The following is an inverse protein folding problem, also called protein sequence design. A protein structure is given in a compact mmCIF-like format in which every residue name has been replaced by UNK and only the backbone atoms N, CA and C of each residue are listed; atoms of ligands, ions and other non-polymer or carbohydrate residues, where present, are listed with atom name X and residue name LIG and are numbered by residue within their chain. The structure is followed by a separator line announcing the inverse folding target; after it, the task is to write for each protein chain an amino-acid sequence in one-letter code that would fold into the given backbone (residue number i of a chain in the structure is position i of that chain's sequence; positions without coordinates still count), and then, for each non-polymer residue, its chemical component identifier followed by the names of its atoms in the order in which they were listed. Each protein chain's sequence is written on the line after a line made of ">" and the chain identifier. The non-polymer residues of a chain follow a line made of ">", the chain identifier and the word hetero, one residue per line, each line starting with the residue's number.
data_IF_629396680773
#
_entry.id   IF_629396680773
#
_cell.length_a   1.000
_cell.length_b   1.000
_cell.length_c   1.000
_cell.angle_alpha   90.00
_cell.angle_beta   90.00
_cell.angle_gamma   90.00
#
_symmetry.space_group_name_H-M   'P 1'
#
loop_
_entity.id
_entity.type
_entity.pdbx_description
1 polymer ?
#
# COMPACT_ATOMS: atom_id res chain seq x y z
N UNK A 1 -20.34 11.82 10.70
CA UNK A 1 -20.50 10.06 10.31
C UNK A 1 -21.56 9.65 10.93
N UNK A 2 -22.37 9.12 10.44
CA UNK A 2 -24.32 8.70 11.15
C UNK A 2 -24.19 7.34 11.60
N UNK A 3 -23.25 6.68 10.89
CA UNK A 3 -23.25 4.82 11.15
C UNK A 3 -22.34 4.90 12.58
N UNK A 4 -22.80 4.37 13.69
CA UNK A 4 -22.32 4.02 14.62
C UNK A 4 -21.97 2.47 14.97
N UNK A 5 -22.48 1.65 14.37
CA UNK A 5 -21.95 -0.06 14.41
C UNK A 5 -22.13 -0.33 13.00
N UNK A 6 -21.53 -2.10 13.18
CA UNK A 6 -20.71 -2.30 12.14
C UNK A 6 -22.13 -3.65 12.21
N UNK A 7 -22.72 -3.66 10.92
CA UNK A 7 -24.22 -4.47 10.35
C UNK A 7 -23.67 -5.73 9.35
N UNK A 8 -24.27 -6.43 9.02
CA UNK A 8 -24.42 -7.43 8.11
C UNK A 8 -25.96 -7.22 7.28
N UNK A 9 -25.95 -7.34 6.45
CA UNK A 9 -27.19 -7.73 5.53
C UNK A 9 -26.94 -8.80 4.96
N UNK A 10 -27.87 -9.12 4.40
CA UNK A 10 -28.23 -10.38 3.51
C UNK A 10 -28.97 -10.30 2.15
N UNK A 11 -28.01 -10.09 0.76
CA UNK A 11 -27.95 -9.69 -0.16
C UNK A 11 -29.80 -10.98 -0.63
N UNK A 12 -30.68 -10.49 -1.67
CA UNK A 12 -31.61 -10.95 -1.84
C UNK A 12 -30.63 -12.16 -2.91
N UNK A 13 -30.11 -11.57 -4.04
CA UNK A 13 -29.18 -12.34 -4.95
C UNK A 13 -28.30 -13.22 -4.67
N UNK A 14 -27.99 -13.30 -3.32
CA UNK A 14 -26.93 -14.20 -2.48
C UNK A 14 -25.69 -13.14 -2.22
N UNK A 15 -24.52 -13.51 -1.29
CA UNK A 15 -23.68 -12.85 -0.61
C UNK A 15 -24.51 -11.81 0.24
N UNK A 16 -23.36 -11.70 1.17
CA UNK A 16 -23.50 -10.38 2.28
C UNK A 16 -22.69 -9.08 2.22
N UNK A 17 -23.38 -8.49 2.49
CA UNK A 17 -22.48 -7.00 2.95
C UNK A 17 -22.28 -6.31 4.52
N UNK A 18 -21.15 -6.22 4.95
CA UNK A 18 -21.10 -5.47 5.91
C UNK A 18 -20.92 -4.05 6.03
N UNK A 19 -21.50 -3.29 6.23
CA UNK A 19 -21.89 -1.63 6.91
C UNK A 19 -21.07 -1.45 7.83
N UNK A 20 -19.76 -0.73 7.78
CA UNK A 20 -18.81 -0.11 9.30
C UNK A 20 -19.24 0.95 9.05
N UNK A 21 -18.90 1.86 10.40
CA UNK A 21 -18.37 3.04 10.28
C UNK A 21 -17.15 3.33 9.77
N UNK A 22 -17.12 4.98 9.47
CA UNK A 22 -15.93 5.12 8.77
C UNK A 22 -14.55 5.30 9.66
N UNK A 23 -13.84 3.88 9.37
CA UNK A 23 -12.42 3.98 10.20
C UNK A 23 -11.90 5.26 10.18
N UNK A 24 -11.17 6.29 10.67
CA UNK A 24 -10.17 7.08 10.82
C UNK A 24 -8.85 7.07 11.67
N UNK A 25 -9.02 6.33 12.46
CA UNK A 25 -7.77 5.46 13.05
C UNK A 25 -6.88 4.39 11.61
N UNK A 26 -6.65 4.23 10.85
CA UNK A 26 -5.93 3.07 10.33
C UNK A 26 -4.24 3.11 10.90
N UNK A 27 -3.89 2.13 11.60
CA UNK A 27 -2.85 1.66 11.95
C UNK A 27 -2.22 0.53 11.24
N UNK A 28 -1.28 0.17 10.50
CA UNK A 28 -0.77 -0.79 9.56
C UNK A 28 0.06 -1.36 11.34
N UNK A 29 -0.41 -2.23 11.69
CA UNK A 29 0.58 -3.27 12.79
C UNK A 29 1.85 -3.08 12.34
N UNK A 30 2.68 -4.05 12.67
CA UNK A 30 4.41 -3.64 12.45
C UNK A 30 4.14 -4.83 11.08
N UNK A 31 4.34 -4.13 9.72
CA UNK A 31 4.73 -4.55 8.94
C UNK A 31 6.15 -4.31 8.47
N UNK A 32 6.89 -5.74 8.12
CA UNK A 32 8.31 -5.05 7.47
C UNK A 32 8.60 -4.16 6.22
N UNK A 33 9.59 -3.58 6.16
CA UNK A 33 9.40 -2.54 4.56
C UNK A 33 9.37 -3.63 3.65
N UNK A 34 10.34 -5.11 3.64
CA UNK A 34 10.24 -5.92 2.53
C UNK A 34 8.91 -6.33 2.50
N UNK A 35 7.70 -6.49 3.26
CA UNK A 35 6.48 -6.93 3.07
C UNK A 35 5.46 -5.74 2.65
N UNK A 36 6.04 -4.25 2.80
CA UNK A 36 5.15 -3.15 2.51
C UNK A 36 5.07 -3.03 1.14
N UNK A 37 6.24 -3.08 0.11
CA UNK A 37 6.64 -2.64 -1.07
C UNK A 37 5.51 -3.74 -1.40
N UNK A 38 5.27 -5.37 -1.27
CA UNK A 38 3.99 -5.92 -2.09
C UNK A 38 2.76 -5.37 -2.02
N UNK A 39 2.80 -4.60 -0.50
CA UNK A 39 1.29 -3.84 -0.71
C UNK A 39 0.92 -3.01 -2.15
N UNK A 40 2.02 -2.68 -2.68
CA UNK A 40 1.99 -1.38 -4.09
C UNK A 40 2.00 -1.94 -4.98
N UNK A 41 0.73 -2.20 -5.57
CA UNK A 41 0.54 -3.36 -6.81
C UNK A 41 1.54 -2.86 -8.29
N UNK A 42 1.67 -1.90 -8.30
CA UNK A 42 2.46 -0.96 -9.25
C UNK A 42 4.09 -1.18 -9.12
N UNK A 43 4.67 -1.63 -8.20
CA UNK A 43 5.61 -1.79 -7.35
C UNK A 43 6.34 -3.53 -7.81
N UNK A 44 5.24 -4.58 -8.09
CA UNK A 44 5.34 -5.70 -8.39
C UNK A 44 6.59 -6.13 -9.83
N UNK A 45 6.21 -5.50 -11.14
CA UNK A 45 7.51 -5.54 -11.56
C UNK A 45 9.32 -4.86 -11.34
N UNK A 46 8.94 -4.30 -10.09
CA UNK A 46 10.07 -3.81 -9.95
C UNK A 46 11.13 -4.10 -8.58
N UNK A 47 9.98 -4.96 -8.20
CA UNK A 47 10.90 -5.87 -6.63
C UNK A 47 11.60 -7.03 -7.07
N UNK A 48 12.91 -6.61 -6.63
CA UNK A 48 13.82 -7.60 -7.01
C UNK A 48 14.78 -6.75 -8.04
N UNK A 49 14.58 -6.02 -8.61
CA UNK A 49 15.47 -5.80 -9.06
C UNK A 49 16.35 -4.30 -9.22
N UNK A 50 16.06 -3.89 -7.78
CA UNK A 50 16.67 -3.20 -7.28
C UNK A 50 18.83 -3.49 -7.25
N UNK A 51 19.45 -2.86 -7.28
CA UNK A 51 20.86 -3.25 -7.07
C UNK A 51 21.32 -3.97 -5.80
N UNK A 52 20.62 -3.50 -4.58
CA UNK A 52 20.39 -4.02 -3.27
C UNK A 52 19.28 -5.12 -2.91
N UNK A 53 19.55 -6.49 -2.56
CA UNK A 53 18.74 -7.33 -2.02
C UNK A 53 18.00 -6.81 -0.80
N UNK A 54 18.25 -5.95 -0.33
CA UNK A 54 17.84 -5.19 0.85
C UNK A 54 17.29 -4.15 1.17
N UNK A 55 17.05 -3.25 -0.64
CA UNK A 55 16.38 -1.92 -1.23
C UNK A 55 15.61 -1.99 0.06
N UNK A 56 15.56 -0.51 0.61
CA UNK A 56 13.80 -0.25 1.41
C UNK A 56 13.78 1.30 0.46
N UNK A 57 13.91 0.95 -0.66
CA UNK A 57 13.45 2.27 -1.87
C UNK A 57 13.24 3.84 -1.71
N UNK A 58 14.42 3.85 -0.34
CA UNK A 58 13.93 5.53 0.33
C UNK A 58 15.22 6.16 -0.80
N UNK A 59 16.19 6.31 -0.57
CA UNK A 59 17.16 7.05 -0.87
C UNK A 59 18.74 6.05 -1.77
N UNK A 60 18.14 4.55 -2.10
CA UNK A 60 19.14 3.68 -2.26
C UNK A 60 19.78 3.88 -3.83
N UNK A 61 20.99 3.84 -3.85
CA UNK A 61 21.55 4.05 -5.60
C UNK A 61 20.94 3.01 -6.36
N UNK A 62 21.02 3.26 -7.28
CA UNK A 62 20.22 1.70 -8.00
C UNK A 62 18.60 1.01 -7.71
N UNK A 63 17.75 1.97 -6.95
CA UNK A 63 16.96 1.44 -6.52
C UNK A 63 15.69 1.69 -7.78
N UNK A 64 15.14 0.46 -7.92
CA UNK A 64 14.47 0.07 -9.66
C UNK A 64 13.04 0.83 -9.06
N UNK A 65 12.58 0.97 -8.31
CA UNK A 65 11.42 1.49 -7.98
C UNK A 65 11.65 3.15 -7.99
N UNK A 66 12.55 3.70 -7.65
CA UNK A 66 13.24 4.95 -8.00
C UNK A 66 13.07 5.92 -9.21
N UNK A 67 14.04 4.61 -9.91
CA UNK A 67 14.23 4.72 -11.06
C UNK A 67 12.48 4.99 -12.15
N UNK A 68 11.80 4.09 -11.47
CA UNK A 68 10.36 4.25 -11.97
C UNK A 68 9.23 4.98 -11.47
N UNK A 69 10.02 5.24 -10.97
CA UNK A 69 8.97 7.16 -10.23
C UNK A 69 9.54 8.13 -11.24
N UNK A 70 10.93 8.40 -11.66
CA UNK A 70 11.75 9.33 -12.08
C UNK A 70 11.13 9.61 -13.61
N UNK A 71 10.73 8.11 -14.20
CA UNK A 71 10.35 7.82 -15.32
C UNK A 71 9.00 7.95 -16.08
N UNK A 72 8.32 7.95 -14.66
CA UNK A 72 6.62 7.92 -14.73
C UNK A 72 6.19 6.57 -14.60
N UNK A 73 6.91 5.94 -14.87
CA UNK A 73 5.99 4.59 -14.75
C UNK A 73 4.83 4.38 -12.92
N UNK A 74 5.79 4.68 -12.53
CA UNK A 74 5.01 4.94 -10.78
C UNK A 74 5.01 6.56 -10.70
N UNK A 75 3.73 6.70 -9.87
CA UNK A 75 3.14 7.72 -9.90
C UNK A 75 4.20 8.58 -8.51
N UNK A 76 4.65 9.75 -8.31
CA UNK A 76 5.03 10.30 -7.37
C UNK A 76 4.21 10.02 -5.91
N UNK A 77 2.91 10.34 -6.25
CA UNK A 77 2.04 10.14 -4.97
C UNK A 77 1.70 8.52 -4.73
N UNK A 78 2.19 8.01 -5.36
CA UNK A 78 2.09 6.36 -4.93
C UNK A 78 3.71 6.32 -4.10
N UNK A 79 4.34 6.53 -4.50
CA UNK A 79 5.52 6.92 -3.79
C UNK A 79 5.70 7.27 -2.36
N UNK A 80 5.30 9.15 -2.25
CA UNK A 80 4.84 9.48 -1.09
C UNK A 80 4.20 8.56 -0.14
N UNK A 81 2.99 8.18 -0.64
CA UNK A 81 2.07 7.34 0.45
C UNK A 81 3.32 6.23 0.78
N UNK A 82 3.68 5.45 0.10
CA UNK A 82 4.98 4.51 0.46
C UNK A 82 5.77 5.14 1.48
N UNK A 83 6.61 6.46 1.38
CA UNK A 83 7.12 6.95 2.37
C UNK A 83 6.50 7.10 3.93
N UNK A 84 5.45 7.77 3.78
CA UNK A 84 4.69 7.83 4.76
C UNK A 84 4.24 6.61 5.60
N UNK A 85 4.38 5.69 5.07
CA UNK A 85 3.82 4.16 5.58
C UNK A 85 5.22 3.76 6.26
N UNK A 86 6.56 4.22 5.90
CA UNK A 86 7.66 3.70 6.16
C UNK A 86 8.51 4.72 7.54
N UNK A 87 7.52 5.91 7.66
CA UNK A 87 8.25 6.38 8.47
C UNK A 87 7.41 6.61 9.98
#
# INVERSE_FOLDING_TARGET
>A
HTTTSTTLYHLPQGGHLIDSPGVRDFHLGKVDASELGYGFHEFRPYLGECRFNDCRHLSEPGCAIQAAVADGSILERRMQSYRQLMS
#
